data_IF_191574974694
#
_entry.id   IF_191574974694
#
_cell.length_a   1.000
_cell.length_b   1.000
_cell.length_c   1.000
_cell.angle_alpha   90.00
_cell.angle_beta   90.00
_cell.angle_gamma   90.00
#
_symmetry.space_group_name_H-M   'P 1'
#
loop_
_entity.id
_entity.type
_entity.pdbx_description
1 polymer ?
#
# COMPACT_ATOMS: atom_id res chain seq x y z
N UNK A 1 16.82 94.00 13.31
CA UNK A 1 15.88 93.33 12.27
C UNK A 1 16.46 92.13 11.86
N UNK A 2 16.31 91.05 12.31
CA UNK A 2 16.72 89.46 11.89
C UNK A 2 15.98 88.94 11.49
N UNK A 3 15.18 88.73 10.71
CA UNK A 3 14.40 87.77 10.12
C UNK A 3 14.77 86.30 10.56
N UNK A 4 14.16 84.97 10.98
CA UNK A 4 14.33 84.11 11.29
C UNK A 4 13.61 82.92 9.80
N UNK A 5 14.39 82.38 9.05
CA UNK A 5 13.94 81.27 8.47
C UNK A 5 13.75 80.00 9.32
N UNK A 6 12.46 79.48 9.28
CA UNK A 6 11.80 78.53 9.73
C UNK A 6 12.22 77.56 8.57
N UNK A 7 12.89 76.25 8.63
CA UNK A 7 12.96 75.16 7.92
C UNK A 7 11.97 74.11 8.30
N UNK A 8 11.33 73.96 7.52
CA UNK A 8 10.39 72.83 8.03
C UNK A 8 10.95 71.41 7.49
N UNK A 9 11.32 70.47 7.96
CA UNK A 9 11.76 68.94 8.09
C UNK A 9 10.65 68.05 7.53
N UNK A 10 10.52 67.84 6.45
CA UNK A 10 9.41 66.61 6.14
C UNK A 10 10.44 65.15 6.18
N UNK A 11 9.56 64.43 7.74
CA UNK A 11 10.16 63.23 7.71
C UNK A 11 9.10 62.49 6.95
N UNK A 12 9.93 61.60 6.19
CA UNK A 12 9.11 60.75 5.37
C UNK A 12 8.95 59.62 6.00
N UNK A 13 7.93 58.84 6.95
CA UNK A 13 7.89 57.78 7.32
C UNK A 13 7.74 56.34 6.00
N UNK A 14 8.95 55.78 6.28
CA UNK A 14 8.63 54.36 5.12
C UNK A 14 8.59 53.42 5.99
N UNK A 15 7.07 53.04 5.84
CA UNK A 15 6.55 52.10 6.39
C UNK A 15 7.08 50.44 6.04
N UNK A 16 7.66 49.53 6.80
CA UNK A 16 8.24 48.15 6.49
C UNK A 16 7.27 47.71 5.81
N UNK A 17 7.59 46.97 4.71
CA UNK A 17 6.76 45.72 4.06
C UNK A 17 7.01 44.35 4.40
N UNK A 18 5.98 44.18 5.77
CA UNK A 18 5.84 42.95 6.08
C UNK A 18 6.04 41.76 5.22
N UNK A 19 7.04 41.63 4.70
CA UNK A 19 6.56 40.21 3.69
C UNK A 19 6.33 39.64 4.59
N UNK A 20 4.82 38.54 4.35
CA UNK A 20 4.61 37.58 5.07
C UNK A 20 5.53 36.32 4.84
N UNK A 21 5.57 35.58 5.94
CA UNK A 21 6.42 34.30 6.04
C UNK A 21 5.46 33.49 5.02
N UNK A 22 5.83 32.82 4.04
CA UNK A 22 4.96 31.51 3.49
C UNK A 22 4.48 30.65 4.98
N UNK A 23 3.28 30.77 5.32
CA UNK A 23 2.73 29.74 6.30
C UNK A 23 3.45 27.88 6.04
N UNK A 24 3.70 27.38 6.35
CA UNK A 24 4.27 26.10 6.13
C UNK A 24 3.14 25.39 6.23
N UNK A 25 2.30 25.27 4.75
CA UNK A 25 1.20 24.61 4.44
C UNK A 25 1.27 22.77 5.36
N UNK A 26 0.21 22.67 6.03
CA UNK A 26 0.03 21.69 6.90
C UNK A 26 0.00 20.12 5.43
N UNK A 27 0.51 19.37 5.85
CA UNK A 27 0.05 17.74 5.19
C UNK A 27 -1.21 17.89 4.52
N UNK A 28 -1.85 17.28 3.92
CA UNK A 28 -3.13 16.65 3.25
C UNK A 28 -3.25 15.51 3.35
N UNK A 29 -4.73 14.85 3.31
CA UNK A 29 -4.69 13.54 3.27
C UNK A 29 -5.60 13.33 1.95
N UNK A 30 -5.44 11.97 1.23
CA UNK A 30 -6.00 11.16 0.06
C UNK A 30 -7.26 10.37 0.70
N UNK A 31 -8.18 10.58 0.52
CA UNK A 31 -9.30 9.46 0.82
C UNK A 31 -9.70 9.29 -0.78
N UNK A 32 -10.38 7.44 -0.91
CA UNK A 32 -10.47 6.89 -2.31
C UNK A 32 -11.52 6.12 -1.93
N UNK A 33 -11.50 5.20 -3.21
CA UNK A 33 -12.13 4.33 -3.46
C UNK A 33 -11.85 3.42 -4.62
N UNK A 34 -11.27 1.93 -4.46
CA UNK A 34 -11.36 1.36 -5.94
C UNK A 34 -12.22 0.52 -6.22
N UNK A 35 -12.46 0.78 -7.37
CA UNK A 35 -14.21 -0.01 -7.91
C UNK A 35 -13.60 -1.40 -8.82
N UNK A 36 -14.65 -2.01 -8.97
CA UNK A 36 -14.63 -3.05 -10.27
C UNK A 36 -16.16 -3.02 -10.51
N UNK A 37 -16.45 -2.19 -11.67
CA UNK A 37 -17.44 -2.04 -12.32
C UNK A 37 -18.35 -3.38 -13.17
N UNK A 38 -17.28 -4.25 -13.86
CA UNK A 38 -17.79 -5.33 -14.31
C UNK A 38 -18.42 -6.20 -13.52
N UNK A 39 -19.04 -7.69 -13.63
CA UNK A 39 -19.58 -8.41 -12.68
C UNK A 39 -18.37 -9.63 -12.27
N UNK A 40 -17.94 -9.83 -10.60
CA UNK A 40 -16.49 -9.93 -10.41
C UNK A 40 -16.48 -11.66 -11.21
N UNK A 41 -15.31 -11.50 -11.76
CA UNK A 41 -15.15 -13.37 -12.03
C UNK A 41 -15.44 -14.23 -11.00
N UNK A 42 -16.32 -15.12 -11.05
CA UNK A 42 -16.14 -16.73 -9.79
C UNK A 42 -14.00 -16.48 -9.10
N UNK A 43 -14.02 -16.67 -8.18
CA UNK A 43 -12.61 -17.51 -7.34
C UNK A 43 -12.55 -18.90 -7.51
N UNK A 44 -11.63 -19.08 -8.13
CA UNK A 44 -11.12 -20.76 -7.90
C UNK A 44 -11.84 -21.44 -6.79
N UNK A 45 -11.72 -22.28 -6.56
CA UNK A 45 -12.01 -23.15 -5.31
C UNK A 45 -10.70 -23.97 -5.13
N UNK A 46 -10.22 -24.12 -3.77
CA UNK A 46 -9.21 -24.57 -3.51
C UNK A 46 -8.97 -26.03 -3.11
N UNK A 47 -9.11 -26.78 -3.79
CA UNK A 47 -8.90 -28.31 -3.67
C UNK A 47 -8.10 -28.75 -2.68
N UNK A 48 -7.88 -28.61 -1.29
CA UNK A 48 -7.03 -28.63 -0.43
C UNK A 48 -6.49 -30.60 -0.20
N UNK A 49 -6.95 -31.48 -0.99
CA UNK A 49 -7.61 -32.81 -0.39
C UNK A 49 -5.75 -33.61 -0.57
N UNK A 50 -4.72 -32.68 -1.47
CA UNK A 50 -3.46 -33.37 -1.23
C UNK A 50 -2.64 -33.33 0.12
N UNK A 51 -3.15 -32.28 0.70
CA UNK A 51 -2.66 -31.95 2.25
C UNK A 51 -3.29 -32.45 2.53
N UNK A 52 -3.69 -33.75 4.07
CA UNK A 52 -4.46 -33.81 5.06
C UNK A 52 -4.74 -33.04 5.83
N UNK A 53 -3.73 -32.16 6.63
CA UNK A 53 -3.72 -31.57 7.54
C UNK A 53 -4.63 -30.61 6.79
N UNK A 54 -3.79 -29.89 6.25
CA UNK A 54 -5.16 -28.51 4.93
C UNK A 54 -6.41 -28.81 4.93
N UNK A 55 -6.75 -29.81 4.21
CA UNK A 55 -8.22 -30.82 4.02
C UNK A 55 -8.99 -30.89 5.55
N UNK A 56 -7.95 -30.93 6.87
CA UNK A 56 -8.86 -30.72 7.94
C UNK A 56 -9.30 -29.76 8.56
N UNK A 57 -8.21 -28.77 8.45
CA UNK A 57 -8.25 -27.38 8.74
C UNK A 57 -9.42 -26.63 8.04
N UNK A 58 -10.09 -26.93 7.32
CA UNK A 58 -10.85 -26.35 5.97
C UNK A 58 -11.99 -27.49 6.09
N UNK A 59 -12.53 -28.27 7.04
CA UNK A 59 -13.22 -28.95 6.43
C UNK A 59 -14.56 -28.46 6.63
N UNK A 60 -15.68 -28.75 5.90
CA UNK A 60 -16.87 -28.04 5.83
C UNK A 60 -16.96 -26.96 4.90
N UNK A 61 -16.05 -26.09 4.92
CA UNK A 61 -15.76 -24.85 4.37
C UNK A 61 -15.48 -25.15 2.85
N UNK A 62 -15.83 -24.06 1.92
CA UNK A 62 -15.81 -23.88 0.41
C UNK A 62 -14.72 -22.26 0.85
N UNK A 63 -13.50 -23.09 0.41
CA UNK A 63 -12.22 -22.36 0.25
C UNK A 63 -11.94 -22.33 -1.27
N UNK A 64 -12.00 -20.88 -1.25
CA UNK A 64 -11.36 -20.30 -2.95
C UNK A 64 -10.24 -19.23 -2.46
N UNK A 65 -9.68 -18.62 -3.97
CA UNK A 65 -8.83 -18.18 -4.21
C UNK A 65 -9.44 -16.74 -4.28
N UNK A 66 -9.14 -16.05 -2.93
CA UNK A 66 -9.61 -14.77 -2.90
C UNK A 66 -8.72 -13.23 -3.65
N UNK A 67 -8.37 -13.76 -5.12
CA UNK A 67 -8.34 -13.01 -5.88
C UNK A 67 -9.05 -11.65 -5.99
N UNK A 68 -10.09 -12.01 -6.16
CA UNK A 68 -11.10 -10.61 -6.75
C UNK A 68 -12.04 -10.86 -4.83
N UNK A 69 -11.58 -10.16 -4.24
CA UNK A 69 -12.73 -9.98 -3.57
C UNK A 69 -13.85 -8.63 -3.45
N UNK A 70 -14.87 -8.59 -4.05
CA UNK A 70 -15.63 -7.41 -4.38
C UNK A 70 -17.21 -7.15 -3.04
N UNK A 71 -17.29 -5.98 -2.63
CA UNK A 71 -18.71 -5.67 -2.13
C UNK A 71 -19.68 -5.41 -3.00
N UNK A 72 -20.71 -5.58 -2.14
CA UNK A 72 -22.24 -5.70 -2.90
C UNK A 72 -22.62 -4.44 -3.72
N UNK A 73 -21.67 -3.24 -3.64
CA UNK A 73 -21.29 -2.00 -4.36
C UNK A 73 -20.29 -1.72 -5.31
N UNK A 74 -19.35 -2.79 -5.35
CA UNK A 74 -18.79 -2.80 -6.47
C UNK A 74 -17.12 -2.16 -5.55
N UNK A 75 -16.96 -1.88 -4.54
CA UNK A 75 -16.24 -1.87 -4.13
C UNK A 75 -14.78 -3.26 -4.19
N UNK A 76 -13.76 -2.81 -4.81
CA UNK A 76 -12.66 -3.72 -4.70
C UNK A 76 -11.43 -3.92 -3.42
N UNK A 77 -11.56 -4.48 -2.88
CA UNK A 77 -10.24 -4.97 -1.91
C UNK A 77 -9.28 -5.33 -2.30
N UNK A 78 -7.78 -5.61 -1.64
CA UNK A 78 -6.51 -6.05 -2.32
C UNK A 78 -6.20 -5.20 -2.89
N UNK A 79 -6.05 -3.88 -3.05
CA UNK A 79 -5.42 -2.92 -4.20
C UNK A 79 -4.81 -2.09 -3.39
N UNK A 80 -3.21 -2.50 -3.76
CA UNK A 80 -2.18 -1.16 -3.16
C UNK A 80 -2.19 -0.36 -3.53
N UNK A 81 -2.64 0.64 -3.34
CA UNK A 81 -2.59 2.23 -3.83
C UNK A 81 -1.31 3.29 -3.07
N UNK A 82 -0.60 3.37 -3.93
CA UNK A 82 0.46 4.22 -3.51
C UNK A 82 0.99 5.48 -4.36
N UNK A 83 1.48 6.62 -4.04
CA UNK A 83 2.26 7.67 -4.54
C UNK A 83 3.49 7.09 -5.50
N UNK A 84 3.58 7.64 -6.16
CA UNK A 84 4.29 7.57 -7.37
C UNK A 84 5.66 8.40 -7.23
N UNK A 85 6.89 8.74 -7.17
CA UNK A 85 8.39 9.28 -7.23
C UNK A 85 8.95 9.28 -5.87
N UNK A 86 9.98 10.05 -5.64
CA UNK A 86 10.90 10.69 -4.71
C UNK A 86 10.31 11.36 -3.78
N UNK A 87 10.42 10.79 -2.63
CA UNK A 87 9.99 12.03 -1.23
C UNK A 87 11.20 11.87 -0.13
N UNK A 88 11.00 13.01 0.60
CA UNK A 88 12.33 13.79 1.51
C UNK A 88 11.88 12.44 2.60
N UNK A 89 13.29 11.69 3.33
CA UNK A 89 13.65 10.68 4.13
C UNK A 89 11.94 10.90 5.33
N UNK A 90 11.58 10.12 5.75
CA UNK A 90 10.95 10.00 6.75
C UNK A 90 11.23 9.13 7.89
N UNK A 91 10.60 8.98 8.80
CA UNK A 91 11.15 7.75 9.92
C UNK A 91 10.52 6.47 9.58
N UNK A 92 11.16 5.42 9.72
CA UNK A 92 10.92 4.32 9.37
C UNK A 92 10.11 3.54 10.58
N UNK A 93 9.17 2.45 9.80
CA UNK A 93 8.21 2.29 11.20
C UNK A 93 8.92 1.14 12.31
N UNK A 94 8.67 1.08 13.34
CA UNK A 94 9.61 0.60 14.14
C UNK A 94 9.25 -1.27 13.99
N UNK A 95 8.00 -1.66 14.00
CA UNK A 95 6.92 -2.85 13.75
C UNK A 95 7.41 -3.32 12.51
N UNK A 96 7.55 -5.19 12.78
CA UNK A 96 7.38 -5.86 10.92
C UNK A 96 5.91 -5.52 10.61
N UNK A 97 6.07 -5.89 9.33
CA UNK A 97 4.66 -6.08 8.85
C UNK A 97 4.46 -7.90 8.96
N UNK A 98 3.64 -8.01 9.13
CA UNK A 98 3.35 -9.93 9.63
C UNK A 98 2.42 -10.66 8.24
N UNK A 99 2.86 -11.60 7.43
CA UNK A 99 1.59 -12.28 7.17
C UNK A 99 1.80 -13.73 7.70
N UNK A 100 0.71 -14.40 8.52
CA UNK A 100 0.44 -15.54 8.81
C UNK A 100 0.15 -16.50 7.75
N UNK A 101 0.63 -17.75 7.62
CA UNK A 101 -0.02 -18.86 7.29
C UNK A 101 -0.76 -19.46 8.15
N UNK A 102 -2.11 -19.41 7.67
CA UNK A 102 -3.36 -19.78 8.62
C UNK A 102 -4.37 -20.47 7.79
N UNK A 103 -4.89 -21.46 7.82
CA UNK A 103 -5.67 -22.49 7.19
C UNK A 103 -4.93 -22.70 5.83
N UNK A 104 -3.69 -23.33 5.68
CA UNK A 104 -3.28 -22.95 4.54
C UNK A 104 -3.39 -21.87 3.15
N UNK A 105 -3.37 -20.61 4.17
CA UNK A 105 -3.45 -19.46 3.30
C UNK A 105 -2.85 -18.44 4.03
N UNK A 106 -2.20 -17.66 3.00
CA UNK A 106 -1.75 -16.21 3.46
C UNK A 106 -2.30 -14.98 3.84
N UNK A 107 -2.42 -14.37 5.18
CA UNK A 107 -3.24 -13.77 6.01
C UNK A 107 -2.24 -12.21 6.25
N UNK A 108 -2.43 -11.29 6.05
CA UNK A 108 -3.49 -10.77 4.67
C UNK A 108 -2.94 -11.12 3.34
N UNK A 109 -3.77 -11.07 2.53
CA UNK A 109 -3.28 -11.50 0.75
C UNK A 109 -2.37 -10.57 0.58
N UNK A 110 -2.28 -9.12 0.93
CA UNK A 110 -1.83 -7.52 0.35
C UNK A 110 -1.51 -7.16 1.49
N UNK A 111 -0.34 -6.56 1.78
CA UNK A 111 0.07 -5.34 2.60
C UNK A 111 1.51 -4.08 1.67
N UNK A 112 1.27 -3.85 2.13
CA UNK A 112 2.38 -2.47 1.90
C UNK A 112 3.02 -2.43 3.17
N UNK A 113 4.63 -2.04 2.87
CA UNK A 113 5.46 -1.89 3.31
C UNK A 113 7.01 -1.18 3.10
N UNK A 114 7.69 -0.55 4.08
CA UNK A 114 9.00 0.29 3.57
C UNK A 114 9.95 -0.48 3.45
N UNK A 115 11.03 0.64 2.35
CA UNK A 115 12.46 -0.53 2.29
C UNK A 115 13.03 -0.42 3.82
N UNK A 116 13.84 -1.31 4.14
CA UNK A 116 14.46 -1.17 5.28
C UNK A 116 13.54 -1.91 6.80
N UNK A 117 12.39 -2.21 6.09
CA UNK A 117 10.75 -2.69 7.29
C UNK A 117 11.56 -4.31 7.17
N UNK A 118 11.35 -4.60 8.32
CA UNK A 118 11.21 -6.18 8.59
C UNK A 118 9.61 -6.68 7.99
N UNK A 119 9.62 -7.55 7.12
CA UNK A 119 8.73 -8.67 7.09
C UNK A 119 8.70 -9.73 7.84
N UNK A 120 7.40 -10.24 8.25
CA UNK A 120 7.81 -11.46 8.95
C UNK A 120 6.75 -12.40 8.64
N UNK A 121 6.76 -13.87 8.37
CA UNK A 121 6.11 -14.75 8.17
C UNK A 121 5.72 -15.72 9.14
N UNK A 122 4.49 -16.28 9.74
CA UNK A 122 4.24 -17.23 10.94
C UNK A 122 3.52 -18.36 10.37
N UNK A 123 4.13 -19.36 10.82
CA UNK A 123 3.59 -20.38 10.31
C UNK A 123 2.39 -20.90 11.76
N UNK A 124 1.47 -20.50 11.58
CA UNK A 124 0.20 -20.52 12.40
C UNK A 124 -0.45 -21.96 12.31
N UNK A 125 -0.27 -22.89 11.20
CA UNK A 125 -0.67 -24.18 10.61
C UNK A 125 0.06 -25.78 11.16
N UNK A 126 -0.35 -26.33 11.71
CA UNK A 126 0.48 -27.62 12.21
C UNK A 126 0.62 -28.25 11.15
N UNK A 127 1.09 -28.09 10.05
CA UNK A 127 1.68 -28.76 8.80
C UNK A 127 3.14 -28.07 8.45
N UNK A 128 3.72 -28.22 7.09
CA UNK A 128 4.73 -27.72 6.67
C UNK A 128 4.16 -26.86 5.60
N UNK A 129 5.11 -25.32 5.71
CA UNK A 129 4.84 -24.12 4.45
C UNK A 129 6.32 -23.85 4.21
N UNK A 130 6.15 -23.33 2.84
CA UNK A 130 7.26 -22.71 2.66
C UNK A 130 6.93 -21.46 2.19
N UNK A 131 7.90 -20.10 2.53
CA UNK A 131 8.11 -18.87 2.35
C UNK A 131 8.63 -18.83 0.82
N UNK A 132 8.30 -18.06 -0.12
CA UNK A 132 9.08 -17.84 -1.48
C UNK A 132 9.00 -17.19 -1.77
N UNK A 133 9.55 -15.68 -1.74
CA UNK A 133 9.77 -14.47 -2.26
C UNK A 133 10.39 -14.30 -3.22
N UNK A 134 9.30 -14.03 -4.26
CA UNK A 134 10.09 -13.91 -5.80
C UNK A 134 10.47 -12.70 -6.73
N UNK A 135 11.65 -12.71 -5.86
CA UNK A 135 12.45 -10.72 -6.55
C UNK A 135 12.97 -10.84 -7.92
N UNK A 136 12.24 -9.54 -8.23
CA UNK A 136 13.88 -9.05 -9.49
C UNK A 136 14.68 -7.75 -8.43
N UNK A 137 14.16 -7.38 -7.62
CA UNK A 137 14.63 -6.10 -7.26
C UNK A 137 15.98 -6.51 -5.31
N UNK A 138 16.48 -7.94 -5.50
CA UNK A 138 16.84 -8.70 -4.38
C UNK A 138 16.36 -8.44 -2.88
N UNK A 139 14.90 -8.22 -3.08
CA UNK A 139 14.10 -9.06 -2.45
C UNK A 139 13.77 -10.70 -1.86
N UNK A 140 14.83 -11.05 -2.72
CA UNK A 140 14.35 -12.94 -3.22
C UNK A 140 14.37 -13.43 -1.85
N UNK A 141 14.14 -14.75 -1.19
CA UNK A 141 14.12 -15.22 -0.28
C UNK A 141 13.50 -16.70 -0.63
N UNK A 142 13.75 -18.09 -0.33
CA UNK A 142 13.19 -19.44 -0.01
C UNK A 142 13.21 -20.50 1.16
N UNK A 143 12.38 -20.11 2.74
CA UNK A 143 12.71 -21.18 3.69
C UNK A 143 11.24 -21.56 3.59
N UNK A 144 11.87 -22.92 4.26
CA UNK A 144 10.77 -23.63 4.94
C UNK A 144 10.45 -23.46 6.11
N UNK A 145 8.89 -23.71 6.21
CA UNK A 145 8.57 -23.56 7.76
C UNK A 145 7.95 -24.95 8.20
N UNK A 146 8.58 -25.70 8.78
CA UNK A 146 7.70 -26.97 9.42
C UNK A 146 6.97 -27.49 10.50
N UNK A 147 7.33 -26.15 11.46
CA UNK A 147 6.81 -26.62 12.69
C UNK A 147 5.78 -25.24 12.90
N UNK A 148 4.67 -25.60 13.29
CA UNK A 148 3.67 -24.68 14.04
C UNK A 148 4.34 -23.55 14.96
N UNK A 149 4.02 -22.33 14.87
CA UNK A 149 4.95 -21.13 15.36
C UNK A 149 5.77 -20.29 15.34
N UNK A 150 6.71 -21.31 14.00
CA UNK A 150 7.95 -20.65 13.43
C UNK A 150 7.80 -19.43 12.56
N UNK A 151 8.61 -18.32 13.26
CA UNK A 151 8.46 -17.45 12.16
C UNK A 151 9.80 -16.78 11.42
N UNK A 152 9.51 -16.61 10.41
CA UNK A 152 10.59 -16.52 9.71
C UNK A 152 10.74 -14.44 9.19
N UNK A 153 12.19 -13.36 9.75
CA UNK A 153 11.97 -11.92 9.24
C UNK A 153 12.61 -12.13 7.92
N UNK A 154 12.50 -10.92 7.39
CA UNK A 154 13.32 -10.86 5.99
C UNK A 154 13.45 -9.06 6.16
N UNK A 155 14.48 -8.82 6.24
CA UNK A 155 14.61 -7.40 5.71
C UNK A 155 14.58 -6.87 3.95
N UNK A 156 13.51 -5.76 4.13
CA UNK A 156 13.11 -5.69 2.61
C UNK A 156 14.08 -4.27 2.13
N UNK A 157 14.95 -4.45 1.47
CA UNK A 157 15.93 -3.91 1.11
C UNK A 157 15.71 -3.30 0.08
N UNK A 158 14.97 -3.34 -0.89
CA UNK A 158 14.78 -2.39 -2.09
C UNK A 158 13.53 -2.12 -2.49
N UNK A 159 13.13 -0.50 -3.31
CA UNK A 159 11.18 -0.29 -3.42
C UNK A 159 10.94 -1.86 -5.02
N UNK A 160 9.77 -2.51 -4.76
CA UNK A 160 9.61 -3.82 -5.09
C UNK A 160 8.04 -3.31 -5.43
N UNK A 161 7.06 -3.46 -6.80
CA UNK A 161 5.61 -2.74 -6.76
C UNK A 161 5.22 -4.20 -7.51
N UNK A 162 5.06 -4.97 -7.02
CA UNK A 162 4.62 -6.32 -6.18
C UNK A 162 5.57 -7.48 -5.82
N UNK A 163 6.13 -7.13 -4.81
CA UNK A 163 6.85 -8.64 -4.20
C UNK A 163 5.73 -9.63 -4.19
N UNK A 164 6.07 -10.86 -5.11
CA UNK A 164 5.00 -12.10 -5.00
C UNK A 164 5.33 -12.96 -4.25
N UNK A 165 4.49 -13.64 -3.29
CA UNK A 165 5.05 -14.35 -2.24
C UNK A 165 4.35 -15.48 -2.61
N UNK A 166 4.79 -16.70 -2.61
CA UNK A 166 4.35 -18.23 -3.22
C UNK A 166 4.53 -19.24 -1.80
N UNK A 167 4.08 -20.25 -1.73
CA UNK A 167 4.42 -21.40 -1.35
C UNK A 167 4.68 -22.78 -2.26
N UNK A 168 6.00 -23.21 -2.28
CA UNK A 168 6.44 -24.07 -3.89
C UNK A 168 5.40 -25.82 -2.90
N UNK A 169 4.85 -25.70 -1.60
CA UNK A 169 4.50 -26.92 -1.32
C UNK A 169 2.79 -26.69 -1.49
N UNK A 170 2.52 -25.50 -1.37
CA UNK A 170 0.72 -25.19 -1.62
C UNK A 170 0.87 -24.01 -2.54
N UNK A 171 0.69 -24.59 -3.72
CA UNK A 171 0.95 -23.59 -4.98
C UNK A 171 -0.36 -22.53 -5.28
N UNK A 172 -1.66 -22.79 -4.32
CA UNK A 172 -2.27 -21.88 -4.24
C UNK A 172 -2.27 -21.24 -2.93
N UNK A 173 -1.15 -20.81 -1.95
CA UNK A 173 -0.98 -20.28 -1.41
C UNK A 173 -0.20 -18.78 -2.23
N UNK A 174 -0.63 -17.50 -1.89
CA UNK A 174 -0.08 -16.52 -2.31
C UNK A 174 -0.25 -15.40 -1.74
N UNK A 175 0.91 -14.59 -1.77
CA UNK A 175 0.49 -12.82 -1.29
C UNK A 175 1.23 -11.81 -1.83
N UNK A 176 1.27 -10.80 -1.76
CA UNK A 176 1.98 -9.69 -2.30
C UNK A 176 2.21 -8.76 -1.13
N UNK A 177 3.47 -8.27 -1.47
CA UNK A 177 3.92 -7.22 -0.53
C UNK A 177 4.21 -5.45 -1.38
N UNK A 178 3.74 -4.80 -1.52
CA UNK A 178 3.91 -3.60 -1.84
C UNK A 178 5.12 -2.68 -1.02
N UNK A 179 6.39 -2.86 -1.79
CA UNK A 179 7.41 -2.28 -1.00
C UNK A 179 7.79 -0.79 -1.63
N UNK A 180 7.71 0.20 -0.87
CA UNK A 180 7.88 1.56 -1.73
C UNK A 180 9.30 2.13 -0.29
N UNK A 181 9.54 3.20 -0.73
CA UNK A 181 10.40 4.04 0.30
C UNK A 181 10.41 5.17 0.77
N UNK A 182 8.75 5.45 0.75
CA UNK A 182 7.73 6.23 1.61
C UNK A 182 6.83 5.74 2.10
N UNK A 183 6.06 6.58 3.23
CA UNK A 183 5.12 6.03 3.84
C UNK A 183 3.36 6.23 3.42
N UNK A 184 3.40 7.01 1.86
CA UNK A 184 2.16 7.63 1.00
C UNK A 184 1.47 6.15 0.55
N UNK A 185 1.49 5.20 1.02
CA UNK A 185 0.45 3.84 0.64
C UNK A 185 -0.96 3.44 1.34
N UNK A 186 -1.35 2.75 0.92
CA UNK A 186 -2.42 2.16 1.64
C UNK A 186 -3.28 1.00 0.40
N UNK A 187 -3.90 0.13 1.77
CA UNK A 187 -4.23 -1.12 0.89
C UNK A 187 -5.76 -0.73 0.89
N UNK A 188 -6.28 -1.24 -0.25
CA UNK A 188 -8.52 -0.88 0.00
C UNK A 188 -8.63 -2.20 0.78
N UNK A 189 -9.39 -1.88 1.90
CA UNK A 189 -10.57 -2.73 2.52
C UNK A 189 -11.45 -3.39 1.97
N UNK A 190 -12.30 -3.79 2.56
CA UNK A 190 -13.82 -4.51 2.18
C UNK A 190 -14.31 -3.98 1.17
N UNK A 191 -14.67 -3.15 1.70
CA UNK A 191 -15.58 -2.21 0.93
C UNK A 191 -14.93 -0.76 -0.64
N UNK A 192 -13.88 -1.65 -0.48
CA UNK A 192 -12.80 -0.64 -1.65
C UNK A 192 -11.92 0.93 -1.13
N UNK A 193 -12.27 1.02 -0.06
CA UNK A 193 -12.21 2.20 0.79
C UNK A 193 -10.96 2.31 1.02
N UNK A 194 -9.77 3.11 0.92
CA UNK A 194 -8.17 3.19 1.38
C UNK A 194 -8.31 5.06 2.14
N UNK A 195 -7.07 5.28 2.48
CA UNK A 195 -7.04 6.73 3.16
C UNK A 195 -5.25 6.44 3.17
N UNK A 196 -4.86 7.97 2.90
CA UNK A 196 -3.42 7.87 2.80
C UNK A 196 -3.44 9.73 3.68
N UNK A 197 -2.49 9.13 4.84
CA UNK A 197 -2.48 10.33 5.61
C UNK A 197 -0.86 11.41 4.78
N UNK A 198 -1.19 12.29 5.91
CA UNK A 198 0.34 13.03 5.94
C UNK A 198 0.76 13.69 4.59
N UNK A 199 0.07 13.84 4.01
CA UNK A 199 1.19 13.88 2.11
C UNK A 199 1.57 15.35 2.17
N UNK A 200 2.73 15.79 1.24
CA UNK A 200 3.26 16.47 1.14
C UNK A 200 2.17 17.64 0.50
N UNK A 201 1.78 19.08 0.43
CA UNK A 201 1.08 20.07 -0.88
C UNK A 201 1.43 19.65 -1.95
N UNK A 202 0.85 19.73 -2.75
CA UNK A 202 1.50 19.59 -4.50
C UNK A 202 0.48 18.71 -5.30
N UNK A 203 1.39 18.60 -6.16
CA UNK A 203 0.18 17.47 -7.79
C UNK A 203 1.25 16.27 -7.68
N UNK A 204 0.50 15.19 -7.34
CA UNK A 204 0.82 14.35 -7.61
C UNK A 204 0.57 12.80 -7.96
N UNK A 205 1.73 11.79 -8.60
CA UNK A 205 0.83 10.90 -9.32
C UNK A 205 1.29 9.23 -8.35
N UNK A 206 -0.42 9.04 -8.38
CA UNK A 206 -0.95 8.13 -7.69
C UNK A 206 -1.42 6.90 -8.23
N UNK A 207 -1.18 5.73 -7.86
CA UNK A 207 -1.34 4.34 -8.40
C UNK A 207 -1.85 3.44 -7.52
N UNK A 208 -3.04 2.93 -8.45
CA UNK A 208 -3.55 1.45 -7.54
C UNK A 208 -3.56 0.51 -8.22
N UNK A 209 -2.65 -0.90 -7.72
CA UNK A 209 -2.34 -1.89 -8.55
C UNK A 209 -3.33 -2.88 -7.94
N UNK A 210 -3.56 -3.91 -8.53
CA UNK A 210 -4.15 -5.18 -8.40
C UNK A 210 -4.13 -6.33 -8.61
N UNK A 211 -4.33 -7.47 -8.15
CA UNK A 211 -3.02 -8.75 -8.77
C UNK A 211 -3.66 -9.12 -10.40
N UNK A 212 -5.40 -9.22 -10.42
CA UNK A 212 -5.74 -9.62 -11.34
C UNK A 212 -5.76 -8.79 -12.41
N UNK A 213 -6.07 -7.30 -12.04
CA UNK A 213 -6.38 -6.14 -12.79
C UNK A 213 -4.94 -5.58 -13.26
N UNK A 214 -4.06 -5.71 -12.83
CA UNK A 214 -2.84 -4.63 -13.12
C UNK A 214 -2.62 -3.26 -12.50
N UNK A 215 -2.05 -2.22 -12.66
CA UNK A 215 -2.01 -0.74 -12.70
C UNK A 215 -2.65 0.41 -13.14
N UNK A 216 -3.45 0.91 -12.31
CA UNK A 216 -4.36 2.28 -12.90
C UNK A 216 -3.40 3.72 -12.29
N UNK A 217 -3.12 4.30 -13.52
CA UNK A 217 -2.59 5.67 -12.93
C UNK A 217 -3.30 7.46 -12.84
N UNK A 218 -3.33 7.67 -11.71
CA UNK A 218 -3.81 9.41 -12.27
C UNK A 218 -3.06 10.10 -11.86
N UNK A 219 -3.44 11.26 -11.77
CA UNK A 219 -2.75 12.45 -10.89
C UNK A 219 -3.81 13.32 -10.20
N UNK A 220 -3.29 13.28 -8.69
CA UNK A 220 -4.04 13.98 -7.71
C UNK A 220 -3.35 14.84 -7.37
N UNK A 221 -4.13 16.56 -7.32
CA UNK A 221 -4.00 17.65 -6.50
C UNK A 221 -4.05 18.00 -4.70
N UNK A 222 -3.26 17.99 -3.70
CA UNK A 222 -3.24 17.49 -2.21
C UNK A 222 -2.75 19.45 -2.13
N UNK A 223 -3.68 19.46 -1.60
CA UNK A 223 -3.82 21.04 -0.56
C UNK A 223 -3.77 20.82 0.82
N UNK A 224 -2.58 22.15 1.20
CA UNK A 224 -2.23 21.54 3.42
C UNK A 224 -3.51 21.88 3.65
N UNK A 225 -3.76 21.02 4.82
CA UNK A 225 -4.60 20.52 5.65
C UNK A 225 -6.47 20.16 4.99
N UNK A 226 -5.89 19.69 3.76
CA UNK A 226 -7.32 19.39 3.22
C UNK A 226 -7.38 18.10 2.70
N UNK A 227 -8.37 17.13 2.32
CA UNK A 227 -8.64 15.77 1.79
C UNK A 227 -8.98 16.05 0.10
N UNK A 228 -8.14 15.36 -0.69
CA UNK A 228 -8.16 15.11 -1.56
C UNK A 228 -8.91 13.80 -2.15
N UNK A 229 -10.01 14.06 -2.45
CA UNK A 229 -10.85 12.55 -3.03
C UNK A 229 -10.32 11.63 -4.32
N UNK A 230 -9.83 10.62 -4.40
CA UNK A 230 -9.88 10.03 -5.68
C UNK A 230 -10.85 8.75 -5.73
N UNK A 231 -10.84 8.75 -6.95
CA UNK A 231 -11.32 6.71 -7.58
C UNK A 231 -10.99 6.11 -8.04
N UNK A 232 -10.52 5.13 -7.94
CA UNK A 232 -10.12 3.77 -8.86
C UNK A 232 -11.30 3.18 -9.86
N UNK A 233 -11.38 3.20 -10.96
CA UNK A 233 -12.76 2.26 -11.98
C UNK A 233 -11.35 1.19 -12.60
N UNK A 234 -11.64 0.00 -12.27
CA UNK A 234 -11.07 -1.34 -13.39
C UNK A 234 -12.66 -1.76 -13.40
N UNK A 235 -12.31 -1.74 -15.04
CA UNK A 235 -13.91 -1.79 -15.85
C UNK A 235 -13.56 -3.86 -15.72
N UNK A 236 -12.56 -4.73 -15.55
CA UNK A 236 -12.87 -6.02 -15.67
C UNK A 236 -11.86 -6.20 -16.88
N UNK A 237 -11.82 -5.20 -18.24
CA UNK A 237 -10.42 -5.47 -19.43
C UNK A 237 -9.44 -5.38 -19.08
N UNK A 238 -8.55 -4.87 -17.84
CA UNK A 238 -7.54 -4.72 -17.69
C UNK A 238 -6.68 -6.16 -17.41
N UNK A 239 -5.42 -6.22 -17.84
CA UNK A 239 -4.71 -7.35 -17.53
C UNK A 239 -3.72 -6.98 -16.70
N UNK A 240 -3.09 -7.93 -15.61
CA UNK A 240 -1.91 -7.48 -14.69
C UNK A 240 -0.87 -7.43 -16.17
N UNK A 241 0.41 -6.33 -15.62
CA UNK A 241 1.25 -6.79 -16.34
C UNK A 241 2.50 -8.16 -15.75
N UNK A 242 3.85 -8.20 -16.81
CA UNK A 242 4.15 -9.49 -16.25
C UNK A 242 4.12 -9.92 -15.18
N UNK A 243 3.64 -11.28 -14.47
CA UNK A 243 4.34 -11.34 -12.88
C UNK A 243 5.49 -12.58 -13.18
N UNK A 244 6.40 -12.27 -12.30
CA UNK A 244 7.19 -13.46 -11.99
C UNK A 244 6.23 -14.62 -10.84
#
# INVERSE_FOLDING_TARGET
MRRGLLSLLLTCALSPFVAGQPGTAGSGVITGRVRLTAPPPGNPIIRMGMDPRCAEATRGKRVVQDAVVTSADGGLANAFVHLAGSFPDAPRPAGAVTIDQHNCLYRPRVVGARVGQTIEFRNSDPTLHNVHGLSDASNEFNVGQPVKGQVFGFQLKREEVMLHITCDVHRWMTAYVGVVDHPYFAVSGEQGTFTIDAIPPGRHTIRAWHERYGTLTQSVDVAGGNTAVVEFIYTGSERPGPQR
#
